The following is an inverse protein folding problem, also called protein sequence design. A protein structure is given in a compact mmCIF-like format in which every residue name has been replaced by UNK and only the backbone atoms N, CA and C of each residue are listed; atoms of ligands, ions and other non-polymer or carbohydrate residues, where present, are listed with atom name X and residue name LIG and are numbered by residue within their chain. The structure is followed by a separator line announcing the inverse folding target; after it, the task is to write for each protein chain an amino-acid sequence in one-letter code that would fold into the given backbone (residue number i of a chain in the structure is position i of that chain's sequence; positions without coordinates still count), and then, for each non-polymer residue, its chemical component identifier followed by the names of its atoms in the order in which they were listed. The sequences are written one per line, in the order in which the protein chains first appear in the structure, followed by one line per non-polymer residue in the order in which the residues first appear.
data_IF_007176015542
#
_entry.id   IF_007176015542
#
_cell.length_a   1.000
_cell.length_b   1.000
_cell.length_c   1.000
_cell.angle_alpha   90.00
_cell.angle_beta   90.00
_cell.angle_gamma   90.00
#
_symmetry.space_group_name_H-M   'P 1'
#
loop_
_entity.id
_entity.type
_entity.pdbx_description
1 polymer ?
#
# COMPACT_ATOMS: atom_id res chain seq x y z
N UNK A 1 16.45 -57.50 7.09
CA UNK A 1 15.57 -57.57 6.03
C UNK A 1 14.99 -56.43 5.93
N UNK A 2 14.22 -55.59 5.35
CA UNK A 2 14.15 -54.52 5.47
C UNK A 2 12.57 -54.27 5.90
N UNK A 3 12.44 -53.34 6.93
CA UNK A 3 11.36 -53.10 7.33
C UNK A 3 11.16 -51.65 7.54
N UNK A 4 10.30 -51.39 6.17
CA UNK A 4 9.57 -50.42 5.11
C UNK A 4 9.24 -49.21 5.73
N UNK A 5 10.24 -48.08 6.06
CA UNK A 5 9.64 -46.74 6.55
C UNK A 5 8.92 -46.09 5.47
N UNK A 6 7.35 -46.20 5.40
CA UNK A 6 6.35 -45.79 4.05
C UNK A 6 6.86 -44.09 4.75
N UNK A 7 7.13 -43.16 4.05
CA UNK A 7 7.05 -42.00 3.87
C UNK A 7 5.29 -41.43 4.81
N UNK A 8 5.23 -41.30 5.70
CA UNK A 8 4.09 -40.91 6.32
C UNK A 8 3.78 -39.45 5.35
N UNK A 9 2.94 -39.27 4.52
CA UNK A 9 2.15 -38.30 4.29
C UNK A 9 3.00 -36.88 3.41
N UNK A 10 2.95 -36.94 2.26
CA UNK A 10 3.01 -35.58 1.75
C UNK A 10 2.35 -34.67 2.40
N UNK A 11 2.40 -33.67 2.96
CA UNK A 11 2.12 -32.39 3.28
C UNK A 11 1.93 -31.81 1.86
N UNK A 12 0.96 -32.12 0.71
CA UNK A 12 0.44 -31.46 0.26
C UNK A 12 0.12 -30.10 1.21
N UNK A 13 1.06 -28.75 0.93
CA UNK A 13 0.08 -27.47 1.51
C UNK A 13 -0.51 -27.54 0.90
N UNK A 14 -1.59 -27.33 0.68
CA UNK A 14 -2.93 -26.71 0.51
C UNK A 14 -2.27 -25.59 -0.38
N UNK A 15 -2.39 -25.25 -1.50
CA UNK A 15 -2.00 -24.25 -1.76
C UNK A 15 -3.29 -23.26 -1.71
N UNK A 16 -2.88 -22.49 -0.62
CA UNK A 16 -3.58 -21.01 -1.02
C UNK A 16 -3.29 -20.40 -1.76
N UNK A 17 -4.20 -19.88 -2.72
CA UNK A 17 -3.84 -19.26 -3.61
C UNK A 17 -3.95 -17.87 -3.22
N UNK A 18 -2.20 -17.30 -2.78
CA UNK A 18 -1.74 -16.46 -1.82
C UNK A 18 -1.82 -15.41 -3.19
N UNK A 19 -3.10 -14.47 -2.81
CA UNK A 19 -3.10 -12.78 -3.80
C UNK A 19 -1.47 -12.30 -3.72
N UNK A 20 -1.57 -11.79 -4.12
CA UNK A 20 -0.51 -10.70 -4.09
C UNK A 20 -0.65 -9.79 -3.30
N UNK A 21 0.90 -9.34 -2.60
CA UNK A 21 1.24 -8.28 -1.84
C UNK A 21 1.81 -7.21 -2.63
N UNK A 22 1.01 -6.29 -2.54
CA UNK A 22 1.28 -5.26 -3.43
C UNK A 22 1.30 -3.57 -2.60
N UNK A 23 2.04 -2.65 -2.92
CA UNK A 23 2.19 -1.21 -2.43
C UNK A 23 2.25 -0.61 -3.16
N UNK A 24 1.41 0.68 -2.42
CA UNK A 24 2.11 2.01 -3.39
C UNK A 24 2.11 3.02 -2.76
N UNK A 25 3.38 3.97 -2.99
CA UNK A 25 4.01 5.31 -1.97
C UNK A 25 3.79 6.49 -2.50
N UNK A 26 3.35 7.20 -1.41
CA UNK A 26 3.24 8.64 -2.07
C UNK A 26 3.67 9.54 -1.09
N UNK A 27 4.45 10.61 -1.29
CA UNK A 27 5.42 11.32 -0.89
C UNK A 27 5.37 12.75 -0.89
N UNK A 28 4.86 13.82 -0.47
CA UNK A 28 5.08 15.16 -0.50
C UNK A 28 5.89 15.95 0.36
N UNK A 29 7.26 16.47 -0.12
CA UNK A 29 7.25 17.65 0.86
C UNK A 29 7.29 19.13 -0.11
N UNK A 30 7.40 19.36 -1.45
CA UNK A 30 7.12 20.58 -2.32
C UNK A 30 5.59 20.56 -2.56
N UNK A 31 4.91 21.58 -1.52
CA UNK A 31 3.95 21.87 -1.77
C UNK A 31 3.83 22.87 -2.69
N UNK A 32 3.00 23.27 -3.18
CA UNK A 32 2.60 24.58 -3.90
C UNK A 32 1.92 26.29 -3.24
N UNK A 33 0.60 25.07 -2.05
CA UNK A 33 0.17 26.57 -1.49
C UNK A 33 0.17 26.22 0.72
N UNK A 34 0.80 25.05 0.81
CA UNK A 34 1.42 24.72 2.00
C UNK A 34 2.63 24.81 2.25
N UNK A 35 3.37 24.73 3.95
CA UNK A 35 4.49 24.94 3.99
C UNK A 35 5.24 23.50 3.63
N UNK A 36 6.53 23.55 3.25
CA UNK A 36 7.26 22.62 2.80
C UNK A 36 7.39 21.43 3.95
N UNK A 37 7.56 20.14 3.75
CA UNK A 37 8.62 19.63 4.12
C UNK A 37 10.00 19.38 3.83
N UNK A 38 10.50 18.26 4.57
CA UNK A 38 11.83 18.01 4.72
C UNK A 38 12.22 16.86 4.59
N UNK A 39 11.13 15.82 4.80
CA UNK A 39 11.41 14.55 4.78
C UNK A 39 10.20 13.26 4.15
N UNK A 40 9.13 13.69 3.93
CA UNK A 40 7.52 13.09 3.20
C UNK A 40 8.42 11.98 2.20
N UNK A 41 9.02 12.79 1.15
CA UNK A 41 9.58 11.54 0.33
C UNK A 41 10.40 10.75 0.39
N UNK A 42 11.49 11.23 1.89
CA UNK A 42 12.37 9.98 1.76
C UNK A 42 12.27 9.08 2.41
N UNK A 43 10.83 9.38 3.49
CA UNK A 43 10.00 8.37 4.14
C UNK A 43 9.41 7.33 3.16
N UNK A 44 8.53 8.49 1.89
CA UNK A 44 8.01 7.06 1.06
C UNK A 44 9.00 6.29 0.35
N UNK A 45 10.04 6.81 0.07
CA UNK A 45 10.89 5.53 -0.60
C UNK A 45 11.76 4.97 0.26
N UNK A 46 11.76 5.18 1.43
CA UNK A 46 12.05 4.45 2.82
C UNK A 46 10.91 2.90 3.16
N UNK A 47 9.81 3.56 2.63
CA UNK A 47 8.58 2.66 2.91
C UNK A 47 8.30 1.41 1.22
N UNK A 48 8.45 1.99 0.71
CA UNK A 48 8.96 1.18 -0.52
C UNK A 48 10.06 0.46 -0.54
N UNK A 49 11.17 0.47 -0.06
CA UNK A 49 12.21 -0.49 0.10
C UNK A 49 12.04 -1.22 1.01
N UNK A 50 11.49 -1.28 2.29
CA UNK A 50 11.52 -2.03 3.14
C UNK A 50 10.41 -3.31 2.87
N UNK A 51 8.79 -2.54 2.22
CA UNK A 51 7.79 -3.45 1.86
C UNK A 51 8.23 -4.01 0.66
N UNK A 52 9.45 -4.04 -0.22
CA UNK A 52 9.82 -4.62 -1.37
C UNK A 52 10.87 -5.85 -0.44
N UNK A 53 11.44 -5.41 0.61
CA UNK A 53 12.29 -6.85 1.35
C UNK A 53 11.60 -7.54 1.79
N UNK A 54 9.82 -7.23 2.28
CA UNK A 54 8.88 -8.14 2.75
C UNK A 54 8.26 -8.89 1.96
N UNK A 55 8.52 -9.20 0.61
CA UNK A 55 8.16 -9.28 -0.59
C UNK A 55 7.15 -9.07 -1.69
N UNK A 56 6.85 -7.46 -0.85
CA UNK A 56 5.52 -6.66 -2.02
C UNK A 56 6.19 -6.57 -3.11
N UNK A 57 5.18 -6.26 -4.15
CA UNK A 57 5.66 -5.46 -5.74
C UNK A 57 4.80 -4.28 -5.40
N UNK A 58 5.75 -3.22 -6.54
CA UNK A 58 5.00 -1.94 -6.21
C UNK A 58 4.04 -2.08 -7.52
N UNK A 59 2.67 -1.57 -6.65
CA UNK A 59 1.89 -1.72 -7.86
C UNK A 59 1.34 -0.36 -9.38
N UNK A 60 2.27 0.57 -9.08
CA UNK A 60 2.43 1.35 -9.84
C UNK A 60 3.71 2.22 -9.57
N UNK A 61 4.47 3.33 -10.12
CA UNK A 61 5.89 3.82 -10.05
C UNK A 61 4.86 4.89 -8.39
N UNK A 62 6.44 5.58 -7.65
CA UNK A 62 6.35 6.16 -6.78
C UNK A 62 6.00 7.74 -6.99
N UNK A 63 4.87 7.87 -6.28
CA UNK A 63 4.07 9.42 -6.50
C UNK A 63 4.94 10.41 -5.94
N UNK A 64 5.62 11.21 -6.16
CA UNK A 64 6.62 11.90 -5.43
C UNK A 64 6.53 13.56 -5.84
N UNK A 65 6.46 14.16 -4.75
CA UNK A 65 6.47 16.17 -4.77
C UNK A 65 5.21 15.96 -6.03
N UNK A 66 6.00 16.96 -6.97
CA UNK A 66 5.03 17.47 -8.04
C UNK A 66 4.51 15.90 -9.39
N UNK A 67 5.12 14.95 -9.16
CA UNK A 67 4.39 14.21 -9.70
C UNK A 67 2.84 13.16 -8.45
N UNK A 68 2.79 13.69 -7.51
CA UNK A 68 1.78 13.67 -6.35
C UNK A 68 0.77 14.53 -6.90
N UNK A 69 0.07 14.69 -8.42
CA UNK A 69 -1.05 15.61 -8.19
C UNK A 69 -2.35 14.14 -8.19
N UNK A 70 -3.63 15.53 -7.61
CA UNK A 70 -4.69 14.91 -7.54
C UNK A 70 -5.12 13.93 -8.96
N UNK A 71 -5.10 13.67 -9.86
CA UNK A 71 -5.45 13.14 -10.56
C UNK A 71 -4.56 12.07 -10.83
N UNK A 72 -3.03 12.46 -10.79
CA UNK A 72 -2.20 11.16 -10.49
C UNK A 72 -2.51 10.01 -9.64
N UNK A 73 -3.02 10.14 -8.85
CA UNK A 73 -3.53 9.42 -7.21
C UNK A 73 -4.95 8.85 -7.84
N UNK A 74 -5.66 10.12 -8.11
CA UNK A 74 -7.21 9.22 -9.13
C UNK A 74 -6.92 8.52 -9.72
N UNK A 75 -5.75 8.40 -11.09
CA UNK A 75 -5.71 7.16 -11.85
C UNK A 75 -5.22 6.26 -11.22
N UNK A 76 -4.15 6.21 -10.03
CA UNK A 76 -3.57 5.27 -9.33
C UNK A 76 -4.87 4.36 -8.91
N UNK A 77 -5.79 4.82 -8.22
CA UNK A 77 -6.90 4.28 -7.91
C UNK A 77 -7.95 3.58 -8.53
N UNK A 78 -8.15 4.29 -9.82
CA UNK A 78 -9.27 3.70 -11.31
C UNK A 78 -8.31 2.39 -11.54
N UNK A 79 -6.81 2.91 -11.96
CA UNK A 79 -6.30 2.36 -13.07
C UNK A 79 -5.70 0.79 -12.61
N UNK A 80 -4.90 1.13 -11.42
CA UNK A 80 -4.07 -0.22 -11.03
C UNK A 80 -5.04 -0.54 -9.31
N UNK A 81 -5.55 0.32 -8.73
CA UNK A 81 -6.53 -0.29 -7.22
C UNK A 81 -6.93 -1.05 -7.76
N UNK A 82 -8.37 -0.48 -8.69
CA UNK A 82 -9.15 -1.56 -8.63
C UNK A 82 -9.29 -2.48 -9.52
N UNK A 83 -7.75 -2.96 -9.94
CA UNK A 83 -7.87 -4.38 -10.78
C UNK A 83 -7.21 -5.21 -9.72
N UNK A 84 -7.07 -5.20 -8.31
CA UNK A 84 -6.86 -6.15 -7.55
C UNK A 84 -8.01 -7.31 -6.57
N UNK A 85 -7.68 -8.50 -7.07
CA UNK A 85 -8.42 -9.48 -6.53
C UNK A 85 -8.62 -9.21 -5.15
N UNK A 86 -10.06 -10.15 -5.13
CA UNK A 86 -10.46 -9.53 -3.27
C UNK A 86 -9.23 -11.06 -2.53
N UNK A 87 -8.50 -11.76 -3.05
CA UNK A 87 -7.38 -12.63 -2.19
C UNK A 87 -5.71 -11.11 -2.29
N UNK A 88 -5.74 -10.42 -2.93
CA UNK A 88 -4.81 -9.28 -3.37
C UNK A 88 -4.35 -8.22 -1.88
N UNK A 89 -3.28 -8.07 -1.34
CA UNK A 89 -3.20 -7.62 0.02
C UNK A 89 -2.52 -6.27 -0.56
N UNK A 90 -3.04 -5.43 -0.42
CA UNK A 90 -2.46 -3.69 -0.87
C UNK A 90 -2.06 -3.32 0.94
N UNK A 91 -1.17 -2.45 0.57
CA UNK A 91 -0.69 -1.22 1.24
C UNK A 91 -0.41 -0.24 0.16
N UNK A 92 -0.98 1.05 1.34
CA UNK A 92 -0.78 2.53 0.62
C UNK A 92 -0.29 3.30 2.07
N UNK A 93 0.91 3.46 1.45
CA UNK A 93 1.81 4.73 2.58
C UNK A 93 1.81 5.83 1.91
N UNK A 94 0.93 6.85 2.70
CA UNK A 94 1.56 8.37 2.21
C UNK A 94 2.29 9.27 3.53
N UNK A 95 2.84 9.69 2.71
CA UNK A 95 3.65 11.23 3.68
C UNK A 95 3.46 12.36 3.44
N UNK A 96 3.07 13.50 3.98
CA UNK A 96 2.19 14.76 3.65
C UNK A 96 1.62 15.07 4.87
N UNK A 97 1.08 16.70 4.51
CA UNK A 97 0.32 17.37 4.76
C UNK A 97 -1.04 16.17 4.76
N UNK A 98 -1.89 16.18 5.84
CA UNK A 98 -3.42 15.96 6.04
C UNK A 98 -4.32 16.81 6.64
N UNK A 99 -5.38 16.81 7.12
CA UNK A 99 -6.23 17.56 7.10
C UNK A 99 -7.61 16.87 7.63
N UNK A 100 -7.84 16.99 8.82
CA UNK A 100 -9.17 16.07 9.21
C UNK A 100 -10.45 17.19 9.30
N UNK A 101 -11.32 17.01 8.01
CA UNK A 101 -12.33 17.77 7.98
C UNK A 101 -13.91 17.14 8.73
N UNK A 102 -13.87 17.68 10.10
CA UNK A 102 -15.40 17.34 10.77
C UNK A 102 -16.66 17.09 9.71
N UNK A 103 -16.93 16.23 9.32
CA UNK A 103 -18.28 17.08 8.69
C UNK A 103 -19.65 16.63 9.75
N UNK A 104 -20.14 17.33 10.38
CA UNK A 104 -21.40 17.22 10.79
C UNK A 104 -22.66 16.55 10.38
N UNK A 105 -22.60 15.17 10.10
CA UNK A 105 -24.14 14.77 10.01
C UNK A 105 -25.00 15.46 10.81
N UNK A 106 -26.45 15.69 10.30
CA UNK A 106 -26.90 16.79 10.93
C UNK A 106 -27.49 16.56 12.39
N UNK A 107 -27.79 17.57 13.29
CA UNK A 107 -28.26 17.24 14.62
C UNK A 107 -27.54 16.26 15.52
N UNK A 108 -26.71 15.89 15.77
CA UNK A 108 -26.28 15.11 17.32
C UNK A 108 -25.12 15.81 17.71
N UNK A 109 -25.15 16.71 18.78
CA UNK A 109 -23.82 16.87 19.28
C UNK A 109 -24.14 15.48 20.68
N UNK A 110 -23.52 14.56 20.69
CA UNK A 110 -22.94 14.17 21.85
C UNK A 110 -21.96 14.60 22.36
N UNK A 111 -22.41 15.34 23.68
CA UNK A 111 -21.64 16.00 25.06
C UNK A 111 -20.41 15.32 25.62
#
# INVERSE_FOLDING_TARGET
MHRDIEPCASSQELGVDTGRSVVSVIGIDEYVAWPRLHNAVNDARGAARMFMQLGFAQVASPLLDGAATGEAMRRLLTDHLAKLAPEDSLVVFFAGHGHTHTAGFGDVTVK
#
